data_IF_146519534970
#
_entry.id   IF_146519534970
#
_cell.length_a   1.000
_cell.length_b   1.000
_cell.length_c   1.000
_cell.angle_alpha   90.00
_cell.angle_beta   90.00
_cell.angle_gamma   90.00
#
_symmetry.space_group_name_H-M   'P 1'
#
loop_
_entity.id
_entity.type
_entity.pdbx_description
1 polymer ?
#
# COMPACT_ATOMS: atom_id res chain seq x y z
N UNK A 1 -32.20 -10.01 -1.05
CA UNK A 1 -32.34 -8.75 -0.58
C UNK A 1 -31.02 -8.14 -0.32
N UNK A 2 -30.44 -6.87 -1.13
CA UNK A 2 -31.17 -6.50 -2.85
C UNK A 2 -30.06 -6.14 -3.36
N UNK A 3 -30.40 -6.34 -4.53
CA UNK A 3 -29.62 -6.09 -5.91
C UNK A 3 -29.49 -4.81 -6.09
N UNK A 4 -29.92 -4.06 -5.39
CA UNK A 4 -30.34 -2.19 -5.86
C UNK A 4 -28.60 -1.62 -4.81
N UNK A 5 -28.04 -1.54 -4.30
CA UNK A 5 -26.37 -1.52 -3.91
C UNK A 5 -25.72 -1.69 -4.49
N UNK A 6 -25.70 -2.78 -4.98
CA UNK A 6 -24.08 -3.29 -6.26
C UNK A 6 -23.79 -1.68 -7.32
N UNK A 7 -25.03 -1.22 -7.79
CA UNK A 7 -25.09 -0.35 -9.06
C UNK A 7 -24.42 1.46 -8.28
N UNK A 8 -24.68 1.31 -6.62
CA UNK A 8 -24.64 2.36 -6.04
C UNK A 8 -23.36 3.14 -6.17
N UNK A 9 -22.45 2.26 -5.41
CA UNK A 9 -21.06 2.03 -5.02
C UNK A 9 -20.51 2.51 -6.02
N UNK A 10 -19.89 1.47 -6.94
CA UNK A 10 -19.39 1.40 -8.19
C UNK A 10 -20.33 2.79 -9.44
N UNK A 11 -21.77 3.16 -9.11
CA UNK A 11 -22.10 4.26 -9.61
C UNK A 11 -21.15 5.62 -9.31
N UNK A 12 -21.28 5.87 -7.87
CA UNK A 12 -20.45 7.21 -7.34
C UNK A 12 -19.09 7.23 -7.67
N UNK A 13 -18.26 5.99 -7.98
CA UNK A 13 -16.69 6.12 -7.85
C UNK A 13 -16.59 6.18 -9.91
N UNK A 14 -17.62 5.76 -10.57
CA UNK A 14 -17.75 6.04 -12.01
C UNK A 14 -18.27 7.55 -12.07
N UNK A 15 -19.14 8.13 -11.65
CA UNK A 15 -19.77 9.22 -11.52
C UNK A 15 -18.71 10.38 -11.01
N UNK A 16 -17.73 10.18 -9.92
CA UNK A 16 -16.69 11.07 -9.58
C UNK A 16 -15.74 11.10 -10.49
N UNK A 17 -15.66 9.84 -11.29
CA UNK A 17 -14.19 10.10 -11.88
C UNK A 17 -14.63 10.72 -13.52
N UNK A 18 -16.00 10.67 -14.03
CA UNK A 18 -16.79 11.90 -14.59
C UNK A 18 -17.07 13.17 -14.70
N UNK A 19 -17.43 13.51 -13.17
CA UNK A 19 -17.40 14.65 -12.82
C UNK A 19 -16.36 15.58 -13.17
N UNK A 20 -15.71 15.07 -12.64
CA UNK A 20 -13.82 15.41 -12.59
C UNK A 20 -13.16 15.51 -14.22
N UNK A 21 -13.78 15.06 -15.36
CA UNK A 21 -13.58 15.38 -16.78
C UNK A 21 -14.52 16.62 -17.35
N UNK A 22 -15.80 17.06 -16.64
CA UNK A 22 -16.67 17.86 -17.34
C UNK A 22 -16.21 19.19 -16.69
N UNK A 23 -15.57 19.05 -15.57
CA UNK A 23 -14.98 20.70 -14.87
C UNK A 23 -13.46 20.90 -15.05
N UNK A 24 -13.23 20.91 -16.29
CA UNK A 24 -11.85 21.43 -16.76
C UNK A 24 -12.03 22.15 -18.23
N UNK A 25 -13.48 22.57 -17.96
CA UNK A 25 -14.05 23.62 -19.07
C UNK A 25 -14.46 25.18 -18.24
N UNK A 26 -13.56 26.24 -18.59
CA UNK A 26 -13.14 27.45 -18.00
C UNK A 26 -14.73 27.93 -17.40
N UNK A 27 -14.39 28.78 -15.95
CA UNK A 27 -14.80 30.22 -15.67
C UNK A 27 -14.05 31.12 -15.23
N UNK A 28 -13.09 31.53 -15.17
CA UNK A 28 -12.84 32.86 -14.71
C UNK A 28 -14.47 33.49 -14.50
N UNK A 29 -13.89 34.02 -13.10
CA UNK A 29 -15.39 35.42 -12.40
C UNK A 29 -14.97 35.55 -10.82
N UNK A 30 -14.82 37.25 -11.16
CA UNK A 30 -14.51 37.92 -9.66
C UNK A 30 -14.66 37.95 -8.45
N UNK A 31 -14.24 38.34 -7.06
CA UNK A 31 -14.25 39.31 -6.21
C UNK A 31 -15.28 39.48 -6.03
N UNK A 32 -16.03 39.01 -4.75
CA UNK A 32 -16.49 39.84 -3.49
C UNK A 32 -15.93 38.89 -2.31
N UNK A 33 -15.83 40.10 -1.05
CA UNK A 33 -15.61 40.18 0.36
C UNK A 33 -16.90 39.97 0.93
N UNK A 34 -16.30 38.53 1.95
CA UNK A 34 -17.53 38.84 3.31
C UNK A 34 -16.55 38.08 4.26
N UNK A 35 -16.87 39.03 5.55
CA UNK A 35 -16.16 38.85 6.63
C UNK A 35 -15.66 37.80 7.42
N UNK A 36 -14.78 37.62 7.97
CA UNK A 36 -14.23 36.81 9.10
C UNK A 36 -14.77 37.12 10.42
N UNK A 37 -15.27 36.28 11.02
CA UNK A 37 -15.75 36.65 12.46
C UNK A 37 -14.28 36.92 13.57
N UNK A 38 -14.88 37.51 14.63
CA UNK A 38 -13.51 38.17 15.53
C UNK A 38 -12.88 36.94 16.32
N UNK A 39 -11.31 36.79 16.47
CA UNK A 39 -10.33 36.10 17.38
C UNK A 39 -10.98 36.73 18.53
N UNK A 40 -11.39 36.26 19.87
CA UNK A 40 -11.23 36.17 20.71
C UNK A 40 -10.29 35.36 21.75
N UNK A 41 -9.52 36.68 22.43
CA UNK A 41 -8.21 35.89 23.19
C UNK A 41 -8.76 36.21 24.69
N UNK A 42 -8.54 35.07 25.53
CA UNK A 42 -8.07 34.81 26.69
C UNK A 42 -7.57 33.00 26.83
N UNK A 43 -6.40 33.28 27.88
CA UNK A 43 -5.92 32.00 28.16
C UNK A 43 -6.19 31.21 29.38
N UNK A 44 -7.39 29.89 28.85
CA UNK A 44 -6.82 28.93 29.95
C UNK A 44 -7.15 27.61 29.77
N UNK A 45 -6.02 27.07 29.06
CA UNK A 45 -5.96 26.02 28.32
C UNK A 45 -5.83 24.50 29.06
N UNK A 46 -6.94 24.02 29.62
CA UNK A 46 -6.96 22.56 30.55
C UNK A 46 -6.48 21.70 29.67
N UNK A 47 -5.43 21.13 29.99
CA UNK A 47 -4.28 20.40 29.64
C UNK A 47 -5.34 18.66 29.62
N UNK A 48 -6.38 18.61 30.08
CA UNK A 48 -7.04 17.63 30.04
C UNK A 48 -8.02 17.19 28.57
N UNK A 49 -8.40 18.63 28.18
CA UNK A 49 -9.50 18.62 26.90
C UNK A 49 -8.58 18.36 25.30
N UNK A 50 -7.37 18.15 25.73
CA UNK A 50 -6.05 18.29 24.29
C UNK A 50 -6.13 16.34 24.27
N UNK A 51 -6.10 15.78 25.21
CA UNK A 51 -6.15 14.61 25.30
C UNK A 51 -7.69 13.73 25.19
N UNK A 52 -8.47 14.28 24.98
CA UNK A 52 -9.62 13.75 24.10
C UNK A 52 -9.67 13.61 23.08
N UNK A 53 -9.42 14.95 22.48
CA UNK A 53 -9.68 14.75 20.82
C UNK A 53 -8.44 13.88 20.13
N UNK A 54 -7.16 13.67 20.88
CA UNK A 54 -5.66 13.07 20.23
C UNK A 54 -6.42 11.18 20.62
N UNK A 55 -8.04 11.19 21.58
CA UNK A 55 -8.08 10.03 21.45
C UNK A 55 -8.98 9.61 20.80
N UNK A 56 -10.11 10.29 20.58
CA UNK A 56 -11.16 10.44 19.93
C UNK A 56 -10.62 10.33 18.41
N UNK A 57 -9.42 11.05 17.32
CA UNK A 57 -9.11 11.14 16.11
C UNK A 57 -8.51 9.39 15.97
N UNK A 58 -8.31 8.44 17.11
CA UNK A 58 -8.04 7.39 17.07
C UNK A 58 -8.93 6.15 16.46
N UNK A 59 -10.29 6.84 16.86
CA UNK A 59 -11.26 5.62 16.77
C UNK A 59 -12.45 6.04 15.46
N UNK A 60 -12.34 6.54 14.74
CA UNK A 60 -12.99 6.68 13.45
C UNK A 60 -12.29 5.40 12.60
N UNK A 61 -12.56 4.08 12.93
CA UNK A 61 -12.28 3.55 11.98
C UNK A 61 -13.39 3.29 10.69
N UNK A 62 -13.08 4.01 9.32
CA UNK A 62 -13.97 3.53 8.33
C UNK A 62 -14.31 2.20 8.12
N UNK A 63 -15.31 1.86 8.37
CA UNK A 63 -16.12 0.56 8.24
C UNK A 63 -16.32 0.09 6.61
N UNK A 64 -15.48 -0.06 6.34
CA UNK A 64 -14.97 -0.75 4.65
C UNK A 64 -16.51 -1.66 4.63
N UNK A 65 -17.40 -1.86 3.64
CA UNK A 65 -18.20 -2.96 3.67
C UNK A 65 -17.67 -3.92 2.68
N UNK A 66 -17.12 -4.98 2.63
CA UNK A 66 -16.69 -6.26 2.41
C UNK A 66 -17.57 -6.85 1.10
N UNK A 67 -17.44 -7.20 0.20
CA UNK A 67 -17.92 -7.75 -0.53
C UNK A 67 -17.94 -9.36 -0.42
N UNK A 68 -18.63 -10.34 -1.35
CA UNK A 68 -18.99 -11.42 -1.23
C UNK A 68 -17.61 -12.34 -2.10
N UNK A 69 -16.89 -11.66 -2.75
CA UNK A 69 -15.70 -12.64 -4.06
C UNK A 69 -14.82 -13.53 -2.74
N UNK A 70 -15.29 -14.83 -3.11
CA UNK A 70 -14.39 -15.90 -2.55
C UNK A 70 -12.90 -16.49 -3.37
N UNK A 71 -12.13 -16.84 -2.88
CA UNK A 71 -10.71 -17.63 -3.70
C UNK A 71 -10.93 -18.55 -3.52
N UNK A 72 -11.45 -19.40 -4.49
CA UNK A 72 -11.55 -21.26 -4.33
C UNK A 72 -12.57 -21.32 -3.06
N UNK A 73 -13.60 -20.63 -2.77
CA UNK A 73 -14.63 -20.83 -2.23
C UNK A 73 -14.27 -20.70 -0.85
N UNK A 74 -13.09 -19.83 -0.68
CA UNK A 74 -12.42 -19.42 0.79
C UNK A 74 -13.02 -18.12 1.03
N UNK A 75 -13.15 -17.57 1.96
CA UNK A 75 -12.79 -15.91 2.64
C UNK A 75 -11.41 -16.00 2.60
N UNK A 76 -11.30 -14.84 2.16
CA UNK A 76 -10.09 -13.47 2.49
C UNK A 76 -9.71 -13.96 4.00
N UNK A 77 -8.76 -14.78 4.75
CA UNK A 77 -7.86 -14.71 5.89
C UNK A 77 -6.81 -14.12 6.36
N UNK A 78 -6.02 -13.51 4.68
CA UNK A 78 -5.08 -12.25 4.79
C UNK A 78 -4.75 -11.39 4.36
N UNK A 79 -4.74 -10.76 4.36
CA UNK A 79 -4.41 -9.41 3.15
C UNK A 79 -2.59 -8.83 3.26
N UNK A 80 -2.01 -9.26 2.60
CA UNK A 80 -0.61 -8.99 2.64
C UNK A 80 0.01 -8.29 1.46
N UNK A 81 1.19 -7.13 2.05
CA UNK A 81 1.64 -6.39 1.49
C UNK A 81 2.96 -6.92 0.49
N UNK A 82 3.17 -6.83 -0.50
CA UNK A 82 4.42 -7.31 -1.49
C UNK A 82 5.33 -6.42 -1.78
N UNK A 83 5.44 -5.51 -1.09
CA UNK A 83 6.02 -4.00 -1.32
C UNK A 83 5.23 -2.97 -2.66
N UNK A 84 6.10 -2.51 -3.30
CA UNK A 84 7.40 -2.01 -3.05
C UNK A 84 7.85 -1.15 -2.43
N UNK A 85 7.36 -0.28 -1.52
CA UNK A 85 7.34 0.31 -0.88
C UNK A 85 6.39 0.61 0.55
N UNK A 86 6.39 1.67 1.42
CA UNK A 86 5.84 1.01 2.63
C UNK A 86 4.53 1.89 2.64
N UNK A 87 3.96 2.28 1.50
CA UNK A 87 2.49 2.26 1.52
C UNK A 87 1.63 1.89 1.57
N UNK A 88 1.56 0.28 0.85
CA UNK A 88 0.58 -0.83 0.97
C UNK A 88 0.65 -0.97 2.26
N UNK A 89 1.49 -1.37 3.09
CA UNK A 89 2.11 -1.84 4.89
C UNK A 89 1.23 -0.50 5.46
N UNK A 90 0.98 0.24 5.32
CA UNK A 90 0.74 1.78 5.91
C UNK A 90 -0.86 1.84 6.03
N UNK A 91 -1.91 1.56 4.24
CA UNK A 91 -2.66 1.50 4.05
C UNK A 91 -3.70 0.25 4.78
N UNK A 92 -3.10 -0.85 4.48
CA UNK A 92 -3.38 -2.33 5.54
C UNK A 92 -3.58 -1.76 7.03
N UNK A 93 -2.75 -1.27 7.67
CA UNK A 93 -2.33 -0.58 8.71
C UNK A 93 -3.69 -0.05 9.49
N UNK A 94 -3.53 1.23 8.40
CA UNK A 94 -4.93 2.36 9.26
C UNK A 94 -5.87 1.62 8.85
N UNK A 95 -6.07 0.73 7.90
CA UNK A 95 -8.28 0.60 8.08
C UNK A 95 -7.95 -1.11 8.30
N UNK A 96 -7.21 -1.40 9.49
CA UNK A 96 -7.10 -3.05 10.19
C UNK A 96 -7.35 -3.74 9.44
N UNK A 97 -6.56 -4.08 8.13
CA UNK A 97 -6.72 -4.88 7.15
C UNK A 97 -5.81 -5.89 7.47
N UNK A 98 -4.39 -5.68 8.22
CA UNK A 98 -3.75 -6.36 8.42
C UNK A 98 -3.26 -7.00 9.87
N UNK A 99 -3.37 -8.45 9.71
CA UNK A 99 -3.16 -9.25 11.04
C UNK A 99 -1.55 -9.22 11.40
N UNK A 100 -0.39 -9.39 10.64
CA UNK A 100 0.63 -9.57 10.88
C UNK A 100 1.85 -8.66 10.08
N UNK A 101 3.07 -8.79 10.50
CA UNK A 101 3.72 -7.71 10.01
C UNK A 101 4.58 -8.87 8.72
N UNK A 102 4.65 -8.62 7.68
CA UNK A 102 5.23 -9.68 6.30
C UNK A 102 6.78 -9.11 5.87
N UNK A 103 7.48 -9.86 5.52
CA UNK A 103 8.80 -9.33 4.84
C UNK A 103 8.94 -7.92 4.19
N UNK A 104 7.75 -8.10 3.37
CA UNK A 104 7.98 -6.55 2.50
C UNK A 104 7.48 -5.61 2.84
N UNK A 105 6.77 -5.32 4.11
CA UNK A 105 6.65 -4.02 5.31
C UNK A 105 7.79 -3.24 5.37
N UNK A 106 7.41 -2.18 5.43
CA UNK A 106 8.50 -1.38 6.09
C UNK A 106 10.01 -1.17 4.72
N UNK A 107 9.83 -1.71 3.62
CA UNK A 107 11.18 -1.90 2.80
C UNK A 107 10.72 -1.39 1.68
N UNK A 108 11.79 -0.72 0.94
CA UNK A 108 12.40 -0.34 -0.35
C UNK A 108 12.40 -1.76 -1.36
N UNK A 109 11.17 -2.07 -2.06
CA UNK A 109 11.85 -3.39 -2.84
C UNK A 109 11.25 -2.74 -4.19
N UNK A 110 10.74 -3.98 -5.02
CA UNK A 110 10.72 -4.14 -6.42
C UNK A 110 9.84 -5.88 -6.93
N UNK A 111 9.36 -5.24 -8.07
CA UNK A 111 9.01 -6.84 -7.96
C UNK A 111 9.57 -7.75 -8.03
N UNK A 112 10.97 -7.91 -8.75
CA UNK A 112 12.13 -8.57 -9.24
C UNK A 112 12.58 -9.24 -8.04
N UNK A 113 12.45 -8.34 -6.87
CA UNK A 113 13.36 -8.69 -5.70
C UNK A 113 12.19 -9.71 -4.82
N UNK A 114 10.84 -9.22 -5.16
CA UNK A 114 9.54 -10.64 -4.23
C UNK A 114 10.12 -11.90 -5.30
N UNK A 115 10.39 -11.67 -6.46
CA UNK A 115 10.49 -13.28 -7.55
C UNK A 115 11.75 -14.12 -6.91
N UNK A 116 12.68 -13.11 -6.51
CA UNK A 116 14.06 -13.54 -6.00
C UNK A 116 13.64 -14.34 -4.56
N UNK A 117 13.34 -13.47 -4.03
CA UNK A 117 13.03 -13.73 -2.38
C UNK A 117 11.82 -15.12 -2.00
N UNK A 118 11.12 -14.94 -3.20
CA UNK A 118 10.11 -16.26 -3.41
C UNK A 118 10.63 -17.49 -4.24
N UNK A 119 11.64 -17.39 -4.58
CA UNK A 119 12.59 -18.27 -5.87
C UNK A 119 13.59 -19.13 -4.98
N UNK A 120 14.32 -18.09 -4.10
CA UNK A 120 15.51 -18.58 -3.37
C UNK A 120 14.90 -19.00 -1.65
N UNK A 121 13.76 -19.07 -1.23
CA UNK A 121 12.95 -19.16 -0.02
C UNK A 121 13.41 -17.76 0.78
N UNK A 122 13.99 -16.86 0.62
CA UNK A 122 14.39 -15.70 1.45
C UNK A 122 16.18 -16.37 1.99
N UNK A 123 16.92 -16.43 1.14
CA UNK A 123 17.92 -16.77 1.84
C UNK A 123 18.58 -15.87 1.40
N UNK A 124 18.53 -15.66 0.39
CA UNK A 124 19.68 -14.26 0.15
C UNK A 124 18.82 -13.23 1.01
N UNK A 125 17.59 -12.64 1.15
CA UNK A 125 17.39 -11.55 2.10
C UNK A 125 17.78 -11.69 3.15
N UNK A 126 17.69 -12.95 3.82
CA UNK A 126 18.42 -13.28 5.10
C UNK A 126 19.99 -13.33 5.41
N UNK A 127 20.47 -13.15 4.47
CA UNK A 127 21.84 -13.15 4.27
C UNK A 127 22.64 -11.71 4.82
N UNK A 128 23.36 -11.62 6.65
CA UNK A 128 23.41 -10.66 6.90
C UNK A 128 24.91 -10.12 6.12
N UNK A 129 25.88 -11.30 5.48
CA UNK A 129 26.78 -10.19 4.67
C UNK A 129 26.39 -9.44 3.74
N UNK A 130 24.59 -9.28 2.94
CA UNK A 130 24.37 -8.46 2.27
C UNK A 130 23.42 -7.50 3.09
N UNK A 131 23.66 -7.26 4.10
CA UNK A 131 23.06 -5.89 4.81
C UNK A 131 24.27 -4.82 5.20
N UNK A 132 23.84 -3.86 5.08
CA UNK A 132 24.72 -2.66 5.16
C UNK A 132 24.09 -1.79 5.72
N UNK A 133 24.86 -1.21 7.28
CA UNK A 133 24.47 0.31 7.68
C UNK A 133 24.15 1.51 6.57
N UNK A 134 23.21 2.08 6.71
CA UNK A 134 22.81 3.46 6.76
C UNK A 134 22.40 4.63 7.16
N UNK A 135 22.24 4.23 8.47
CA UNK A 135 21.69 5.76 9.40
C UNK A 135 22.88 6.31 9.53
N UNK A 136 22.25 7.58 9.11
CA UNK A 136 23.10 8.70 9.12
C UNK A 136 23.64 9.42 8.17
N UNK A 137 24.15 8.20 6.89
CA UNK A 137 24.57 8.56 5.70
C UNK A 137 23.90 8.06 4.40
N UNK A 138 21.89 8.60 4.70
CA UNK A 138 21.23 8.39 3.68
C UNK A 138 21.48 9.37 2.66
N UNK A 139 20.38 9.20 1.55
CA UNK A 139 20.28 10.26 0.19
C UNK A 139 20.29 11.30 0.62
N UNK A 140 18.88 11.11 1.48
CA UNK A 140 18.04 12.72 2.00
C UNK A 140 18.54 12.86 3.50
N UNK A 141 19.86 12.76 3.86
CA UNK A 141 20.38 13.21 5.24
C UNK A 141 20.21 13.00 6.42
N UNK A 142 19.01 11.94 6.25
CA UNK A 142 18.27 11.64 7.40
C UNK A 142 18.79 10.67 8.87
N UNK A 143 18.57 10.88 9.40
CA UNK A 143 18.97 10.48 10.82
C UNK A 143 18.10 8.96 11.19
N UNK A 144 17.14 8.82 10.30
CA UNK A 144 16.37 7.49 10.46
C UNK A 144 17.19 6.34 10.48
N UNK A 145 16.74 4.95 11.53
CA UNK A 145 17.57 4.14 11.24
C UNK A 145 17.53 3.57 9.98
N UNK A 146 18.01 2.72 9.93
CA UNK A 146 18.21 2.07 8.23
C UNK A 146 19.23 1.29 7.73
N UNK A 147 19.24 0.07 6.91
CA UNK A 147 20.26 -0.85 6.48
C UNK A 147 19.91 -0.88 4.46
N UNK A 148 20.76 -1.07 3.87
CA UNK A 148 20.53 -1.16 2.33
C UNK A 148 20.97 -2.87 2.33
N UNK A 149 20.60 -3.64 1.04
CA UNK A 149 21.21 -5.00 0.99
C UNK A 149 21.98 -4.73 -0.30
N UNK A 150 23.17 -4.91 -0.42
CA UNK A 150 23.96 -5.40 -1.21
C UNK A 150 23.65 -5.54 -2.61
N UNK A 151 23.52 -6.58 -2.65
CA UNK A 151 23.01 -7.38 -4.19
C UNK A 151 21.87 -6.87 -4.41
N UNK A 152 20.61 -6.49 -4.20
CA UNK A 152 19.82 -5.74 -4.38
C UNK A 152 19.85 -4.55 -5.17
N UNK A 153 20.70 -3.88 -4.24
CA UNK A 153 20.88 -2.34 -4.84
C UNK A 153 21.76 -2.61 -6.31
N UNK A 154 22.98 -3.50 -5.94
CA UNK A 154 23.71 -3.39 -7.11
C UNK A 154 23.05 -4.26 -8.36
N UNK A 155 21.87 -5.10 -8.35
CA UNK A 155 20.89 -5.74 -9.37
C UNK A 155 19.89 -5.22 -9.67
N UNK A 156 19.45 -4.49 -8.82
CA UNK A 156 18.01 -3.82 -8.98
C UNK A 156 17.93 -1.92 -8.31
N UNK A 157 18.79 -1.95 -7.62
CA UNK A 157 18.69 0.11 -7.57
C UNK A 157 17.89 -0.09 -6.66
N UNK A 158 17.50 -0.99 -5.61
CA UNK A 158 17.02 -0.61 -4.67
C UNK A 158 17.87 -0.12 -3.24
N UNK A 159 17.91 1.10 -2.92
CA UNK A 159 18.68 2.13 -2.57
C UNK A 159 17.69 1.75 -0.93
N UNK A 160 18.79 1.80 0.30
CA UNK A 160 17.83 2.31 1.88
C UNK A 160 16.68 1.22 2.05
N UNK A 161 17.06 -0.23 1.27
CA UNK A 161 16.09 -1.15 0.94
C UNK A 161 15.63 -1.79 2.84
N UNK A 162 16.20 -1.84 3.82
CA UNK A 162 15.47 -1.86 5.12
C UNK A 162 15.38 -0.41 5.59
N UNK A 163 14.11 0.22 5.02
CA UNK A 163 14.28 1.74 4.80
C UNK A 163 13.49 1.90 6.52
N UNK A 164 13.32 1.63 7.23
CA UNK A 164 12.85 1.60 8.78
C UNK A 164 13.84 0.86 9.88
N UNK A 165 14.50 0.46 9.01
CA UNK A 165 15.13 -0.65 10.46
C UNK A 165 16.63 -0.87 10.21
N UNK A 166 17.54 -1.15 11.17
CA UNK A 166 18.63 -1.05 10.51
C UNK A 166 19.33 -2.42 10.85
N UNK A 167 18.88 -3.22 9.78
CA UNK A 167 19.32 -5.09 9.97
C UNK A 167 20.96 -5.16 10.24
N UNK A 168 21.64 -4.61 10.06
CA UNK A 168 23.09 -4.85 10.77
C UNK A 168 22.99 -4.93 12.24
N UNK A 169 21.60 -4.37 13.24
CA UNK A 169 21.35 -4.68 14.25
C UNK A 169 20.77 -6.14 14.60
N UNK A 170 21.18 -7.02 15.38
CA UNK A 170 20.65 -7.78 15.69
C UNK A 170 19.03 -8.21 15.90
N UNK A 171 18.48 -7.13 16.96
CA UNK A 171 16.70 -7.63 17.22
C UNK A 171 16.65 -6.93 15.54
N UNK A 172 16.71 -5.73 15.03
CA UNK A 172 15.91 -5.91 13.63
C UNK A 172 15.95 -6.69 12.51
N UNK A 173 17.39 -7.41 12.73
CA UNK A 173 17.54 -8.61 11.83
C UNK A 173 16.00 -9.61 12.27
N UNK A 174 16.23 -9.80 13.52
CA UNK A 174 15.30 -10.83 13.92
C UNK A 174 14.08 -10.71 13.79
N UNK A 175 13.40 -9.02 14.08
CA UNK A 175 12.32 -8.62 13.25
C UNK A 175 11.88 -9.36 11.78
N UNK A 176 12.74 -9.02 11.47
CA UNK A 176 12.82 -9.59 9.83
C UNK A 176 12.69 -11.23 9.67
N UNK A 177 13.74 -11.98 10.15
CA UNK A 177 13.91 -13.18 10.35
C UNK A 177 12.19 -13.97 10.95
N UNK A 178 11.92 -13.56 12.08
CA UNK A 178 10.63 -13.59 12.17
C UNK A 178 9.31 -13.31 11.40
N UNK A 179 9.45 -12.40 10.74
CA UNK A 179 8.23 -11.76 9.60
C UNK A 179 8.77 -12.74 8.20
N UNK A 180 9.53 -13.02 7.65
CA UNK A 180 10.36 -14.12 6.85
C UNK A 180 9.32 -15.32 7.59
N UNK A 181 9.55 -16.13 8.64
CA UNK A 181 9.17 -17.22 9.14
C UNK A 181 7.50 -17.23 9.21
N UNK A 182 7.04 -16.16 9.53
CA UNK A 182 5.81 -16.29 9.38
C UNK A 182 4.62 -16.28 7.84
N UNK A 183 5.60 -15.30 7.00
CA UNK A 183 5.27 -15.54 5.61
C UNK A 183 5.35 -16.91 5.05
N UNK A 184 6.60 -17.40 5.53
CA UNK A 184 6.75 -18.45 4.78
C UNK A 184 5.84 -19.96 5.49
N UNK A 185 5.41 -20.26 6.36
CA UNK A 185 3.81 -20.52 7.31
C UNK A 185 2.56 -20.11 6.43
N UNK A 186 2.47 -18.79 5.89
CA UNK A 186 1.37 -18.23 5.45
C UNK A 186 1.19 -19.05 4.01
N UNK A 187 2.78 -18.94 3.55
CA UNK A 187 2.18 -19.89 1.88
C UNK A 187 2.00 -21.24 2.05
N UNK A 188 2.41 -21.39 3.36
CA UNK A 188 2.24 -23.41 3.27
C UNK A 188 0.26 -23.97 3.45
N UNK A 189 0.17 -22.52 3.75
CA UNK A 189 -1.56 -22.55 4.82
C UNK A 189 -2.62 -22.70 3.40
N UNK A 190 -3.54 -23.40 3.49
CA UNK A 190 -4.99 -23.59 2.79
C UNK A 190 -5.68 -22.36 3.17
N UNK A 191 -5.46 -21.60 4.06
CA UNK A 191 -6.40 -20.31 3.78
C UNK A 191 -6.46 -19.46 2.70
N UNK A 192 -7.62 -18.42 2.63
CA UNK A 192 -7.54 -17.77 1.83
C UNK A 192 -6.69 -16.18 1.63
N UNK A 193 -6.04 -16.30 0.61
CA UNK A 193 -4.35 -15.03 0.92
C UNK A 193 -4.92 -14.03 -0.16
N UNK A 194 -5.16 -12.33 0.16
CA UNK A 194 -4.88 -11.11 -0.89
C UNK A 194 -3.68 -10.96 -0.69
N UNK A 195 -2.71 -10.90 -2.07
CA UNK A 195 -1.58 -10.30 -2.36
C UNK A 195 -1.78 -8.88 -2.41
N UNK A 196 -1.09 -7.99 -2.21
CA UNK A 196 -0.93 -6.65 -2.90
C UNK A 196 0.22 -6.14 -3.18
N UNK A 197 0.48 -5.73 -4.26
CA UNK A 197 1.82 -4.72 -4.72
C UNK A 197 1.33 -3.46 -5.26
N UNK A 198 1.63 -2.89 -4.71
CA UNK A 198 1.63 -1.35 -5.86
C UNK A 198 3.37 -0.86 -5.93
N UNK A 199 3.38 -0.73 -7.11
CA UNK A 199 4.78 -0.28 -7.70
C UNK A 199 4.91 1.19 -8.52
N UNK A 200 5.73 1.89 -7.75
CA UNK A 200 5.98 3.46 -8.78
C UNK A 200 6.24 3.37 -10.05
N UNK A 201 6.20 4.56 -10.83
CA UNK A 201 6.16 4.08 -12.12
C UNK A 201 7.92 3.83 -12.71
N UNK A 202 9.28 3.75 -11.87
CA UNK A 202 10.57 3.90 -11.94
C UNK A 202 10.84 2.07 -10.98
N UNK A 203 9.40 0.93 -10.80
CA UNK A 203 9.28 -0.30 -10.84
C UNK A 203 8.59 -0.76 -11.41
N UNK A 204 9.13 -1.41 -12.77
CA UNK A 204 7.93 -2.13 -13.86
C UNK A 204 7.49 -3.53 -13.00
N UNK A 205 6.39 -3.21 -13.06
CA UNK A 205 5.32 -4.28 -12.43
C UNK A 205 4.52 -4.91 -13.29
N UNK A 206 4.14 -4.11 -14.47
CA UNK A 206 3.51 -4.18 -15.61
C UNK A 206 4.30 -5.73 -16.19
N UNK A 207 5.45 -5.57 -16.37
CA UNK A 207 6.20 -6.43 -17.15
C UNK A 207 6.46 -7.73 -16.37
N UNK A 208 6.45 -7.88 -14.68
CA UNK A 208 6.91 -8.78 -14.30
C UNK A 208 6.21 -9.44 -13.10
N UNK A 209 4.77 -8.60 -13.84
CA UNK A 209 3.55 -8.98 -12.92
C UNK A 209 3.46 -10.62 -13.45
N UNK A 210 3.36 -11.00 -14.03
CA UNK A 210 3.36 -13.02 -14.95
C UNK A 210 4.48 -13.40 -13.81
N UNK A 211 5.68 -13.27 -14.12
CA UNK A 211 6.67 -13.79 -13.73
C UNK A 211 6.62 -13.88 -12.03
N UNK A 212 6.10 -12.60 -11.85
CA UNK A 212 5.45 -12.56 -9.96
C UNK A 212 4.13 -13.35 -9.66
N UNK A 213 3.42 -13.63 -10.48
CA UNK A 213 2.60 -14.52 -10.43
C UNK A 213 2.50 -16.05 -10.40
N UNK A 214 3.14 -16.59 -10.94
CA UNK A 214 3.70 -17.59 -11.63
C UNK A 214 4.90 -18.36 -10.11
N UNK A 215 5.82 -17.37 -9.36
CA UNK A 215 6.05 -17.28 -8.24
C UNK A 215 5.47 -17.66 -7.36
N UNK A 216 4.27 -17.00 -6.96
CA UNK A 216 3.28 -17.45 -5.86
C UNK A 216 2.78 -18.57 -6.43
N UNK A 217 1.85 -18.75 -7.87
CA UNK A 217 1.32 -20.27 -7.98
C UNK A 217 2.14 -21.36 -7.53
N UNK A 218 4.11 -21.20 -7.70
CA UNK A 218 4.98 -22.59 -7.01
C UNK A 218 4.91 -22.40 -5.98
N UNK A 219 4.06 -21.52 -5.27
CA UNK A 219 4.57 -21.56 -3.33
C UNK A 219 3.33 -21.64 -2.36
N UNK A 220 2.04 -21.12 -2.96
CA UNK A 220 0.90 -20.98 -2.36
C UNK A 220 -0.16 -21.07 -3.38
N UNK A 221 -1.44 -21.94 -2.54
CA UNK A 221 -2.55 -21.89 -3.17
C UNK A 221 -3.80 -20.80 -2.77
N UNK A 222 -4.52 -21.00 -3.13
CA UNK A 222 -5.77 -20.21 -2.50
C UNK A 222 -5.70 -18.55 -2.33
N UNK A 223 -4.83 -18.11 -3.67
CA UNK A 223 -4.41 -16.98 -3.15
C UNK A 223 -5.18 -15.98 -4.58
N UNK A 224 -5.08 -14.71 -4.50
CA UNK A 224 -5.43 -13.92 -5.41
C UNK A 224 -4.20 -12.62 -5.28
N UNK A 225 -3.71 -12.61 -6.41
CA UNK A 225 -2.87 -11.14 -6.09
C UNK A 225 -3.24 -9.82 -6.97
N UNK A 226 -3.52 -8.49 -6.62
CA UNK A 226 -3.42 -7.79 -7.10
C UNK A 226 -2.53 -6.70 -7.15
N UNK A 227 -1.93 -6.46 -8.23
CA UNK A 227 -1.05 -5.45 -8.72
C UNK A 227 -1.07 -4.09 -9.51
N UNK A 228 -0.78 -2.89 -8.62
CA UNK A 228 -1.14 -1.59 -9.01
C UNK A 228 -0.04 -0.91 -9.90
N UNK A 229 -0.03 -0.74 -10.52
CA UNK A 229 1.53 0.13 -11.27
C UNK A 229 1.06 1.79 -11.09
N UNK A 230 1.28 2.41 -10.09
CA UNK A 230 1.41 3.75 -10.05
C UNK A 230 1.99 4.06 -11.87
N UNK A 231 1.13 5.04 -11.84
CA UNK A 231 1.84 6.59 -13.10
C UNK A 231 2.28 7.67 -12.89
N UNK A 232 3.26 7.86 -12.51
CA UNK A 232 3.80 9.30 -12.26
C UNK A 232 4.73 9.93 -13.32
N UNK A 233 4.12 11.29 -13.60
CA UNK A 233 4.84 12.16 -14.53
C UNK A 233 4.47 13.60 -13.78
N UNK A 234 5.16 13.89 -12.59
CA UNK A 234 4.68 15.62 -12.33
C UNK A 234 4.95 16.47 -12.94
N UNK A 235 4.40 16.61 -14.20
CA UNK A 235 4.53 17.78 -14.96
C UNK A 235 2.71 18.18 -15.38
N UNK A 236 2.14 17.58 -15.49
CA UNK A 236 0.31 18.00 -15.87
C UNK A 236 -0.54 17.37 -14.80
N UNK A 237 -1.36 18.10 -14.81
CA UNK A 237 -2.69 17.72 -14.32
C UNK A 237 -3.49 16.16 -15.16
N UNK A 238 -2.97 15.01 -14.60
CA UNK A 238 -3.48 13.59 -14.84
C UNK A 238 -4.69 13.68 -14.67
N UNK A 239 -5.80 13.26 -14.89
CA UNK A 239 -6.89 13.02 -14.35
C UNK A 239 -6.99 11.43 -13.76
N UNK A 240 -7.52 12.00 -12.70
CA UNK A 240 -7.45 10.41 -12.14
C UNK A 240 -8.15 9.51 -12.56
N UNK A 241 -7.62 8.39 -12.89
CA UNK A 241 -8.32 7.17 -13.40
C UNK A 241 -7.04 5.48 -12.98
N UNK A 242 -7.89 4.64 -12.76
CA UNK A 242 -7.95 3.15 -12.76
C UNK A 242 -8.21 2.43 -13.84
N UNK A 243 -7.41 1.62 -14.32
CA UNK A 243 -7.16 0.90 -15.80
C UNK A 243 -7.18 -0.51 -15.60
N UNK A 244 -7.89 -1.17 -16.01
CA UNK A 244 -7.24 -3.18 -15.94
C UNK A 244 -6.74 -3.29 -17.29
N UNK A 245 -5.59 -3.70 -16.71
CA UNK A 245 -4.54 -3.94 -17.91
C UNK A 245 -4.82 -5.69 -17.86
N UNK A 246 -4.73 -6.18 -16.59
CA UNK A 246 -4.79 -7.69 -16.83
C UNK A 246 -5.74 -8.34 -16.00
N UNK A 247 -6.82 -9.35 -15.95
CA UNK A 247 -7.25 -9.98 -15.60
C UNK A 247 -7.62 -11.49 -15.38
N UNK A 248 -7.05 -12.22 -14.47
CA UNK A 248 -7.57 -13.57 -14.62
C UNK A 248 -8.55 -14.01 -13.04
N UNK A 249 -8.19 -15.83 -13.13
CA UNK A 249 -8.78 -16.52 -12.37
C UNK A 249 -8.07 -16.09 -10.64
N UNK A 250 -7.04 -16.20 -10.38
CA UNK A 250 -6.39 -15.83 -9.31
C UNK A 250 -5.09 -14.40 -9.52
N UNK A 251 -5.58 -13.33 -10.33
CA UNK A 251 -4.75 -12.03 -10.30
C UNK A 251 -5.22 -11.12 -10.98
N UNK A 252 -4.98 -9.95 -10.79
CA UNK A 252 -5.58 -8.73 -11.63
C UNK A 252 -4.42 -7.68 -11.84
N UNK A 253 -4.55 -7.29 -12.64
CA UNK A 253 -3.25 -5.58 -13.02
C UNK A 253 -3.92 -4.38 -13.14
N UNK A 254 -3.62 -3.61 -12.37
CA UNK A 254 -4.28 -2.23 -13.18
C UNK A 254 -2.84 -1.51 -13.29
N UNK A 255 -3.19 0.31 -14.02
CA UNK A 255 -2.24 0.99 -14.31
C UNK A 255 -3.67 1.97 -13.15
N UNK A 256 -3.09 2.88 -12.61
CA UNK A 256 -3.38 3.97 -11.67
C UNK A 256 -2.38 5.31 -11.47
N UNK A 257 -3.44 6.11 -12.06
CA UNK A 257 -3.08 7.68 -12.08
C UNK A 257 -3.44 8.39 -10.89
N UNK A 258 -2.83 8.70 -10.05
CA UNK A 258 -3.46 9.49 -8.53
C UNK A 258 -3.12 10.69 -8.84
N UNK A 259 -3.99 11.50 -7.91
CA UNK A 259 -4.52 13.34 -7.73
C UNK A 259 -3.04 13.60 -7.15
N UNK A 260 -2.31 12.56 -6.00
CA UNK A 260 -1.60 13.04 -5.09
C UNK A 260 -0.33 12.32 -5.27
N UNK A 261 0.60 12.53 -5.07
CA UNK A 261 1.83 11.97 -4.64
C UNK A 261 2.43 11.45 -3.48
N UNK A 262 2.49 10.27 -3.53
CA UNK A 262 2.52 9.37 -2.52
C UNK A 262 4.11 9.38 -2.11
N UNK A 263 5.07 9.60 -3.09
CA UNK A 263 6.41 9.57 -2.80
C UNK A 263 7.29 10.18 -1.48
N UNK A 264 7.84 9.73 -1.23
CA UNK A 264 8.58 9.92 0.55
C UNK A 264 7.29 10.33 2.02
N UNK A 265 6.32 9.67 1.01
CA UNK A 265 5.67 9.28 2.52
C UNK A 265 4.84 8.13 2.61
N UNK A 266 3.94 7.47 3.93
CA UNK A 266 3.31 6.19 3.75
C UNK A 266 2.16 6.35 3.16
N UNK A 267 1.48 7.39 3.21
CA UNK A 267 0.08 7.45 2.70
C UNK A 267 -0.33 8.23 2.06
N UNK A 268 -1.39 8.04 0.68
CA UNK A 268 -1.38 9.47 -0.14
C UNK A 268 -2.56 10.54 0.78
N UNK A 269 -1.62 11.85 0.60
CA UNK A 269 -2.47 13.07 0.84
C UNK A 269 -3.88 13.43 0.40
N UNK A 270 -3.87 12.55 -0.15
CA UNK A 270 -5.89 12.91 -0.72
C UNK A 270 -6.37 10.91 -0.50
N UNK A 271 -7.50 11.28 0.60
CA UNK A 271 -7.95 10.10 0.91
C UNK A 271 -8.69 9.49 -0.52
N UNK A 272 -9.12 10.10 -1.82
CA UNK A 272 -9.93 9.71 -3.01
C UNK A 272 -9.03 8.67 -3.59
N UNK A 273 -7.49 8.71 -3.47
CA UNK A 273 -6.63 7.69 -3.94
C UNK A 273 -6.72 6.73 -3.17
N UNK A 274 -6.45 6.61 -1.36
CA UNK A 274 -6.23 5.59 -0.76
C UNK A 274 -8.12 4.88 -0.87
N UNK A 275 -8.76 5.63 -1.31
CA UNK A 275 -10.18 4.52 -1.59
C UNK A 275 -10.59 4.07 -2.81
N UNK A 276 -9.47 4.14 -3.86
CA UNK A 276 -9.81 3.71 -4.89
C UNK A 276 -8.63 2.32 -4.78
N UNK A 277 -7.31 2.28 -4.06
CA UNK A 277 -6.81 1.26 -3.95
C UNK A 277 -7.60 0.17 -2.84
N UNK A 278 -8.31 0.82 -1.79
CA UNK A 278 -9.47 0.39 -1.17
C UNK A 278 -10.30 -0.78 -1.93
N UNK A 279 -11.22 0.25 -2.97
CA UNK A 279 -12.23 -0.41 -3.87
C UNK A 279 -11.67 -1.91 -4.46
N UNK A 280 -10.22 -2.17 -4.65
CA UNK A 280 -10.07 -3.16 -4.58
C UNK A 280 -9.70 -4.17 -4.49
N UNK A 281 -9.86 -3.76 -3.21
CA UNK A 281 -9.65 -4.89 -1.59
C UNK A 281 -11.35 -5.39 -1.75
N UNK A 282 -12.01 -4.05 -1.73
CA UNK A 282 -13.49 -4.57 -1.05
C UNK A 282 -13.98 -5.21 -1.68
N UNK A 283 -14.06 -5.70 -2.44
CA UNK A 283 -14.88 -6.55 -3.36
C UNK A 283 -14.88 -8.34 -2.64
N UNK A 284 -14.41 -8.47 -2.07
CA UNK A 284 -13.54 -9.65 -1.32
C UNK A 284 -14.07 -10.18 -0.32
N UNK A 285 -15.01 -11.45 0.03
CA UNK A 285 -15.10 -12.01 1.13
C UNK A 285 -14.54 -11.89 2.45
N UNK A 286 -13.70 -10.40 3.35
CA UNK A 286 -12.80 -10.55 4.31
C UNK A 286 -13.40 -10.96 5.55
N UNK A 287 -12.84 -12.36 6.43
CA UNK A 287 -12.42 -12.42 7.49
C UNK A 287 -11.80 -12.36 8.54
N UNK A 288 -11.13 -11.70 8.74
CA UNK A 288 -9.62 -11.20 9.39
C UNK A 288 -10.31 -11.54 11.06
N UNK A 289 -10.30 -13.09 11.15
CA UNK A 289 -10.15 -13.57 12.55
C UNK A 289 -9.51 -13.54 13.30
#
# INVERSE_FOLDING_TARGET
>A
MNILDKHRVMGYVKNLLKFNADNTASESLSRSSEQLPKICNSPTCDSSELKDEKTQLQNNQLHINFGSKKINGLPISHVVSLGSHCLTASILKKYGLKKASFPFDWIFSSPEVVIDCLNDEFELFLDKRQHKFVTGNRVNGSSEPGATHIYFQEHYGTKEFFTHRDTTIEENYNYYSRAVSRFKELLKSDEGKLFIIISRGNRDLINNFDALTKALEQKTNNFFLVGVQLLHSRTESFPLFLDEKKNTVNSALYSFSSTSVEEFRDHYPSMTDEMIILSLISDFDIKLI
#
